data_IF_509584626630
#
_entry.id   IF_509584626630
#
_cell.length_a   1.000
_cell.length_b   1.000
_cell.length_c   1.000
_cell.angle_alpha   90.00
_cell.angle_beta   90.00
_cell.angle_gamma   90.00
#
_symmetry.space_group_name_H-M   'P 1'
#
loop_
_entity.id
_entity.type
_entity.pdbx_description
1 polymer ?
#
# COMPACT_ATOMS: atom_id res chain seq x y z
N UNK A 1 -4.06 -13.93 9.58
CA UNK A 1 -4.57 -13.36 8.13
C UNK A 1 -3.42 -13.76 7.07
N UNK A 2 -3.57 -14.75 6.36
CA UNK A 2 -2.82 -14.88 5.05
C UNK A 2 -1.89 -13.89 4.45
N UNK A 3 -1.31 -13.28 4.22
CA UNK A 3 -0.84 -12.26 3.49
C UNK A 3 -0.38 -12.46 2.49
N UNK A 4 -1.77 -12.58 1.20
CA UNK A 4 -1.52 -12.73 -0.25
C UNK A 4 -2.63 -11.85 -0.39
N UNK A 5 -2.22 -10.34 -1.06
CA UNK A 5 -2.82 -9.14 -1.67
C UNK A 5 -2.39 -9.76 -3.12
N UNK A 6 -4.06 -10.53 -4.00
CA UNK A 6 -3.78 -10.18 -5.22
C UNK A 6 -4.24 -8.95 -5.87
N UNK A 7 -3.00 -8.61 -7.13
CA UNK A 7 -3.72 -7.91 -7.98
C UNK A 7 -4.80 -8.18 -8.69
N UNK A 8 -6.03 -6.73 -8.81
CA UNK A 8 -7.34 -7.02 -9.47
C UNK A 8 -7.02 -6.79 -10.86
N UNK A 9 -6.18 -6.00 -11.52
CA UNK A 9 -6.21 -5.80 -12.80
C UNK A 9 -4.50 -6.43 -13.39
N UNK A 10 -4.51 -6.82 -14.57
CA UNK A 10 -2.93 -6.26 -15.50
C UNK A 10 -2.48 -4.59 -15.31
N UNK A 11 -1.06 -4.40 -14.77
CA UNK A 11 -1.29 -3.49 -15.07
C UNK A 11 -0.39 -3.08 -15.92
N UNK A 12 -0.61 -3.74 -17.29
CA UNK A 12 -0.20 -3.67 -18.63
C UNK A 12 -1.27 -3.49 -19.59
N UNK A 13 -2.37 -4.39 -19.38
CA UNK A 13 -3.92 -4.25 -20.39
C UNK A 13 -4.86 -3.97 -19.52
N UNK A 14 -5.32 -4.41 -18.48
CA UNK A 14 -6.25 -3.74 -17.47
C UNK A 14 -6.98 -4.99 -17.52
N UNK A 15 -6.45 -6.39 -17.78
CA UNK A 15 -7.59 -7.38 -17.28
C UNK A 15 -7.62 -8.05 -16.38
N UNK A 16 -8.24 -8.49 -15.65
CA UNK A 16 -8.55 -9.44 -14.94
C UNK A 16 -7.86 -11.41 -14.62
N UNK A 17 -7.39 -11.83 -15.90
CA UNK A 17 -6.90 -13.25 -15.99
C UNK A 17 -5.45 -13.25 -15.60
N UNK A 18 -5.49 -12.90 -14.10
CA UNK A 18 -4.35 -13.22 -13.14
C UNK A 18 -4.14 -14.60 -12.78
N UNK A 19 -2.90 -15.04 -12.14
CA UNK A 19 -2.90 -15.81 -11.98
C UNK A 19 -1.58 -16.27 -11.15
N UNK A 20 -1.22 -16.63 -10.04
CA UNK A 20 0.20 -16.53 -9.58
C UNK A 20 0.85 -17.33 -10.38
N UNK A 21 2.37 -17.16 -10.71
CA UNK A 21 3.26 -17.94 -10.91
C UNK A 21 4.42 -18.28 -10.26
N UNK A 22 5.23 -20.07 -10.91
CA UNK A 22 5.60 -20.70 -10.45
C UNK A 22 7.00 -19.83 -9.94
N UNK A 23 7.57 -18.81 -10.58
CA UNK A 23 8.69 -17.96 -10.28
C UNK A 23 8.90 -17.28 -8.80
N UNK A 24 8.02 -17.32 -7.61
CA UNK A 24 8.40 -17.30 -6.55
C UNK A 24 7.28 -16.09 -5.81
N UNK A 25 7.46 -16.18 -4.64
CA UNK A 25 6.56 -15.25 -3.83
C UNK A 25 6.34 -13.79 -4.53
N UNK A 26 5.29 -13.48 -4.65
CA UNK A 26 4.85 -12.00 -5.57
C UNK A 26 4.74 -12.26 -6.77
N UNK A 27 4.96 -12.91 -7.35
CA UNK A 27 4.77 -13.49 -9.35
C UNK A 27 4.02 -13.63 -9.63
N UNK A 28 3.22 -12.89 -10.55
CA UNK A 28 2.04 -12.62 -11.78
C UNK A 28 1.91 -13.12 -12.71
N UNK A 29 1.30 -13.47 -13.55
CA UNK A 29 0.99 -14.04 -15.04
C UNK A 29 -0.41 -13.66 -14.97
N UNK A 30 -0.73 -12.91 -16.59
CA UNK A 30 -1.89 -12.29 -17.01
C UNK A 30 -1.70 -13.52 -18.11
N UNK A 31 -3.13 -14.18 -18.33
CA UNK A 31 -3.58 -15.09 -19.51
C UNK A 31 -3.61 -14.37 -20.81
N UNK A 32 -4.53 -12.93 -20.58
CA UNK A 32 -4.70 -12.17 -21.67
C UNK A 32 -3.83 -11.54 -22.75
N UNK A 33 -3.09 -10.81 -22.04
CA UNK A 33 -1.39 -10.51 -22.79
C UNK A 33 -0.04 -11.31 -22.33
N UNK A 34 -0.14 -12.36 -21.76
CA UNK A 34 1.01 -13.14 -21.97
C UNK A 34 2.27 -12.34 -21.02
N UNK A 35 1.75 -11.85 -19.93
CA UNK A 35 2.93 -10.81 -19.26
C UNK A 35 2.94 -11.06 -17.77
N UNK A 36 4.31 -11.70 -17.57
CA UNK A 36 5.16 -11.78 -16.25
C UNK A 36 5.42 -10.83 -15.28
N UNK A 37 4.82 -10.88 -14.09
CA UNK A 37 5.38 -9.34 -13.44
C UNK A 37 5.31 -9.44 -11.60
N UNK A 38 6.03 -9.01 -10.89
CA UNK A 38 6.34 -8.84 -9.50
C UNK A 38 5.49 -8.22 -8.78
N UNK A 39 5.06 -7.91 -7.69
CA UNK A 39 4.43 -7.22 -6.90
C UNK A 39 5.25 -7.52 -5.42
N UNK A 40 5.49 -6.19 -4.44
CA UNK A 40 6.25 -6.21 -3.55
C UNK A 40 5.39 -5.43 -2.69
N UNK A 41 5.34 -5.69 -1.17
CA UNK A 41 4.89 -4.64 -0.13
C UNK A 41 6.01 -4.39 0.15
N UNK A 42 5.74 -2.78 -0.06
CA UNK A 42 7.36 -1.99 0.69
C UNK A 42 7.25 -1.68 2.11
N UNK A 43 6.04 -1.34 2.79
CA UNK A 43 5.38 -0.92 4.25
C UNK A 43 4.80 -0.09 4.27
N UNK A 44 4.06 1.03 5.39
CA UNK A 44 3.79 1.64 5.10
C UNK A 44 4.39 3.14 4.82
N UNK A 45 3.92 3.66 3.94
CA UNK A 45 4.66 5.37 4.17
C UNK A 45 4.86 6.00 4.93
N UNK A 46 5.51 6.97 5.37
CA UNK A 46 5.82 7.74 6.30
C UNK A 46 4.59 8.87 6.47
N UNK A 47 4.21 9.30 5.02
CA UNK A 47 3.32 10.50 5.08
C UNK A 47 1.77 10.17 5.53
N UNK A 48 1.44 8.56 5.50
CA UNK A 48 0.42 8.19 6.27
C UNK A 48 0.70 7.76 7.76
N UNK A 49 1.81 8.11 8.24
CA UNK A 49 1.95 7.58 9.61
C UNK A 49 2.49 9.22 10.81
N UNK A 50 1.35 10.02 10.12
CA UNK A 50 1.45 11.34 10.60
C UNK A 50 0.49 11.28 12.28
N UNK A 51 1.57 11.22 13.60
CA UNK A 51 1.09 11.82 14.86
C UNK A 51 1.06 13.14 14.93
N UNK A 52 -0.20 13.13 14.57
CA UNK A 52 -0.46 14.76 15.25
C UNK A 52 -0.42 14.56 16.71
N UNK A 53 0.96 14.53 17.22
CA UNK A 53 1.14 15.36 18.57
C UNK A 53 0.27 16.61 18.30
N UNK A 54 -0.55 16.87 19.08
CA UNK A 54 -1.56 18.20 19.66
C UNK A 54 -0.53 18.98 20.46
N UNK A 55 0.28 19.61 19.78
CA UNK A 55 0.89 20.68 21.30
C UNK A 55 0.19 21.15 21.96
N UNK A 56 -0.78 20.98 22.71
CA UNK A 56 -1.75 21.51 23.90
C UNK A 56 -0.07 22.38 24.83
N UNK A 57 0.52 23.20 24.25
CA UNK A 57 1.48 24.42 24.60
C UNK A 57 1.22 25.19 24.42
N UNK A 58 0.67 26.28 26.03
CA UNK A 58 0.79 28.34 25.74
C UNK A 58 -0.29 28.83 25.15
N UNK A 59 -1.70 29.03 25.80
CA UNK A 59 -1.88 30.33 27.11
C UNK A 59 -2.50 30.17 27.20
N UNK A 60 -2.51 30.14 28.99
CA UNK A 60 -2.92 30.09 29.96
C UNK A 60 -2.32 31.54 30.55
N UNK A 61 -2.29 32.40 29.75
CA UNK A 61 -1.42 33.74 30.27
C UNK A 61 -2.58 34.48 31.32
N UNK A 62 -2.38 34.56 32.68
CA UNK A 62 -3.21 35.60 33.42
C UNK A 62 -3.24 37.28 32.87
N UNK A 63 -4.34 37.57 33.23
CA UNK A 63 -5.04 38.96 33.06
C UNK A 63 -5.72 39.62 34.07
N UNK A 64 -5.50 40.24 35.30
CA UNK A 64 -5.92 40.99 36.75
C UNK A 64 -6.93 41.65 36.71
N UNK A 65 -7.90 41.89 37.01
CA UNK A 65 -8.36 42.69 37.49
C UNK A 65 -9.09 42.27 38.61
#
# INVERSE_FOLDING_TARGET
MSGRAAPFYCPYCGDEDLRPSEEGHGSWECGACNRAFRLSFLGLLAKGVTTQARQHDNRQGGSST
#
